data_IF_876631295411
#
_entry.id   IF_876631295411
#
_cell.length_a   1.000
_cell.length_b   1.000
_cell.length_c   1.000
_cell.angle_alpha   90.00
_cell.angle_beta   90.00
_cell.angle_gamma   90.00
#
_symmetry.space_group_name_H-M   'P 1'
#
loop_
_entity.id
_entity.type
_entity.pdbx_description
1 polymer ?
#
# COMPACT_ATOMS: atom_id res chain seq x y z
N UNK A 1 -26.69 -31.21 57.70
CA UNK A 1 -25.81 -31.67 56.50
C UNK A 1 -26.25 -31.85 55.35
N UNK A 2 -27.63 -31.68 55.16
CA UNK A 2 -28.06 -31.37 53.85
C UNK A 2 -28.07 -30.41 53.01
N UNK A 3 -27.94 -29.28 53.49
CA UNK A 3 -27.69 -27.79 52.91
C UNK A 3 -26.21 -27.28 51.71
N UNK A 4 -25.25 -27.90 52.88
CA UNK A 4 -23.75 -27.93 52.14
C UNK A 4 -23.64 -28.99 50.98
N UNK A 5 -24.23 -29.91 51.06
CA UNK A 5 -23.81 -30.75 49.74
C UNK A 5 -24.72 -30.46 48.44
N UNK A 6 -25.78 -29.78 48.73
CA UNK A 6 -26.42 -29.23 47.25
C UNK A 6 -25.81 -28.09 47.07
N UNK A 7 -25.52 -26.93 47.32
CA UNK A 7 -24.70 -26.27 46.66
C UNK A 7 -23.20 -26.12 46.47
N UNK A 8 -22.52 -27.39 46.52
CA UNK A 8 -21.18 -28.05 45.98
C UNK A 8 -21.31 -29.14 44.70
N UNK A 9 -22.59 -29.25 44.74
CA UNK A 9 -23.31 -30.09 43.71
C UNK A 9 -23.52 -28.78 42.31
N UNK A 10 -24.24 -28.13 42.63
CA UNK A 10 -24.54 -26.79 41.60
C UNK A 10 -22.94 -26.36 41.26
N UNK A 11 -21.70 -25.75 42.11
CA UNK A 11 -21.26 -25.28 41.73
C UNK A 11 -20.06 -26.16 40.75
N UNK A 12 -19.70 -27.43 41.11
CA UNK A 12 -18.96 -28.20 39.90
C UNK A 12 -20.12 -28.79 38.70
N UNK A 13 -21.32 -28.50 38.66
CA UNK A 13 -22.23 -29.06 37.66
C UNK A 13 -21.86 -27.82 36.69
N UNK A 14 -21.90 -26.55 36.81
CA UNK A 14 -21.55 -25.03 36.41
C UNK A 14 -20.35 -25.29 35.80
N UNK A 15 -19.35 -24.93 37.00
CA UNK A 15 -18.02 -25.39 36.14
C UNK A 15 -17.94 -26.34 34.48
N UNK A 16 -18.33 -27.40 35.11
CA UNK A 16 -18.36 -28.96 34.12
C UNK A 16 -19.11 -27.99 32.65
N UNK A 17 -20.26 -27.26 32.50
CA UNK A 17 -20.59 -27.08 31.70
C UNK A 17 -20.32 -26.19 30.88
N UNK A 18 -19.39 -25.30 31.39
CA UNK A 18 -18.76 -23.73 30.87
C UNK A 18 -17.19 -24.46 30.52
N UNK A 19 -16.89 -25.55 30.75
CA UNK A 19 -15.71 -26.17 30.33
C UNK A 19 -15.94 -26.79 28.61
N UNK A 20 -17.44 -27.50 28.59
CA UNK A 20 -17.75 -28.39 27.43
C UNK A 20 -18.12 -26.89 26.74
N UNK A 21 -18.68 -25.92 26.99
CA UNK A 21 -18.72 -24.86 25.72
C UNK A 21 -17.72 -24.04 25.43
N UNK A 22 -16.54 -24.31 26.48
CA UNK A 22 -15.11 -23.95 26.08
C UNK A 22 -14.56 -24.64 24.77
N UNK A 23 -14.68 -25.84 24.94
CA UNK A 23 -13.81 -26.71 23.83
C UNK A 23 -15.20 -27.29 22.64
N UNK A 24 -16.47 -26.47 23.15
CA UNK A 24 -17.14 -26.15 21.55
C UNK A 24 -16.70 -25.06 21.06
N UNK A 25 -16.46 -24.18 21.59
CA UNK A 25 -15.65 -22.73 20.76
C UNK A 25 -14.71 -23.16 20.33
N UNK A 26 -13.60 -24.10 20.88
CA UNK A 26 -12.59 -24.28 20.36
C UNK A 26 -12.76 -25.07 19.03
N UNK A 27 -13.50 -26.29 19.38
CA UNK A 27 -14.14 -26.63 17.40
C UNK A 27 -14.76 -25.76 16.83
N UNK A 28 -15.49 -24.98 16.86
CA UNK A 28 -15.66 -24.11 15.82
C UNK A 28 -14.83 -23.24 15.49
N UNK A 29 -14.59 -22.33 16.14
CA UNK A 29 -13.21 -21.57 15.88
C UNK A 29 -12.06 -22.24 14.92
N UNK A 30 -11.61 -23.77 14.90
CA UNK A 30 -10.43 -24.14 13.97
C UNK A 30 -11.35 -24.76 13.13
N UNK A 31 -12.78 -24.96 13.29
CA UNK A 31 -13.41 -25.33 11.90
C UNK A 31 -13.79 -24.00 10.70
N UNK A 32 -13.80 -23.06 11.54
CA UNK A 32 -14.21 -21.66 10.69
C UNK A 32 -12.94 -20.82 10.32
N UNK A 33 -11.35 -22.18 10.85
CA UNK A 33 -9.90 -21.27 10.44
C UNK A 33 -10.02 -19.30 11.27
N UNK A 34 -10.74 -19.59 12.69
CA UNK A 34 -10.59 -18.32 13.28
C UNK A 34 -9.80 -18.26 14.19
N UNK A 35 -8.63 -18.72 14.41
CA UNK A 35 -7.31 -18.80 15.68
C UNK A 35 -7.76 -17.73 16.86
N UNK A 36 -7.90 -16.05 16.08
CA UNK A 36 -8.03 -15.14 17.36
C UNK A 36 -9.22 -15.38 18.28
N UNK A 37 -10.18 -16.11 17.57
CA UNK A 37 -11.18 -16.49 18.81
C UNK A 37 -10.88 -16.98 19.74
N UNK A 38 -10.23 -18.40 19.29
CA UNK A 38 -9.23 -19.30 20.38
C UNK A 38 -8.78 -18.42 21.66
N UNK A 39 -7.94 -17.54 21.15
CA UNK A 39 -7.01 -16.60 21.99
C UNK A 39 -7.69 -15.69 22.60
N UNK A 40 -8.57 -15.21 22.17
CA UNK A 40 -9.28 -14.16 22.78
C UNK A 40 -10.76 -14.25 23.40
N UNK A 41 -11.67 -15.35 23.02
CA UNK A 41 -13.11 -15.46 23.54
C UNK A 41 -12.79 -15.57 25.29
N UNK A 42 -12.12 -16.75 25.88
CA UNK A 42 -12.21 -16.86 27.11
C UNK A 42 -11.94 -15.26 28.05
N UNK A 43 -11.00 -14.54 27.73
CA UNK A 43 -10.51 -13.66 28.61
C UNK A 43 -11.40 -12.42 27.64
N UNK A 44 -12.29 -12.02 27.07
CA UNK A 44 -13.37 -11.50 26.54
C UNK A 44 -14.45 -11.46 27.37
N UNK A 45 -14.82 -13.04 27.71
CA UNK A 45 -15.69 -13.45 27.93
C UNK A 45 -15.82 -13.07 29.85
N UNK A 46 -14.99 -12.80 30.24
CA UNK A 46 -14.20 -12.60 31.78
C UNK A 46 -14.55 -11.30 31.85
N UNK A 47 -13.99 -10.47 30.71
CA UNK A 47 -14.23 -8.88 30.65
C UNK A 47 -15.97 -8.58 30.66
N UNK A 48 -16.56 -9.12 29.82
CA UNK A 48 -17.80 -8.75 29.28
C UNK A 48 -18.43 -9.54 30.68
N UNK A 49 -18.03 -9.84 31.30
CA UNK A 49 -18.91 -10.62 33.24
C UNK A 49 -18.38 -9.40 33.97
N UNK A 50 -17.62 -9.07 34.07
CA UNK A 50 -17.01 -7.61 34.88
C UNK A 50 -17.65 -6.34 34.58
N UNK A 51 -17.71 -5.80 33.19
CA UNK A 51 -18.23 -4.95 32.76
C UNK A 51 -20.06 -5.07 32.61
N UNK A 52 -20.55 -5.89 32.56
CA UNK A 52 -21.78 -6.42 32.40
C UNK A 52 -22.66 -6.06 31.32
N UNK A 53 -21.52 -6.89 29.99
CA UNK A 53 -21.71 -6.56 28.57
C UNK A 53 -23.00 -7.94 28.63
N UNK A 54 -24.04 -7.21 27.73
CA UNK A 54 -24.78 -8.31 26.70
C UNK A 54 -24.29 -9.46 25.72
N UNK A 55 -25.06 -10.29 25.81
CA UNK A 55 -24.33 -11.49 24.63
C UNK A 55 -23.58 -10.81 23.78
N UNK A 56 -24.85 -9.73 22.77
CA UNK A 56 -24.53 -9.04 21.66
C UNK A 56 -23.44 -8.78 21.21
N UNK A 57 -22.87 -8.19 22.33
CA UNK A 57 -21.70 -7.00 22.82
C UNK A 57 -20.22 -7.80 23.23
N UNK A 58 -20.51 -8.99 24.12
CA UNK A 58 -19.35 -9.98 24.00
C UNK A 58 -19.51 -11.05 22.70
N UNK A 59 -20.44 -11.17 22.38
CA UNK A 59 -19.96 -11.71 20.46
C UNK A 59 -19.35 -10.66 19.23
N UNK A 60 -19.75 -9.40 19.66
CA UNK A 60 -19.40 -8.43 18.60
C UNK A 60 -17.90 -8.18 18.86
N UNK A 61 -17.51 -8.00 20.18
CA UNK A 61 -15.84 -7.98 20.55
C UNK A 61 -15.22 -9.07 20.21
N UNK A 62 -15.66 -10.74 20.39
CA UNK A 62 -14.92 -11.60 20.11
C UNK A 62 -14.67 -11.67 18.33
N UNK A 63 -16.14 -11.21 17.60
CA UNK A 63 -15.97 -11.40 16.41
C UNK A 63 -14.76 -10.51 15.59
N UNK A 64 -14.99 -9.36 16.49
CA UNK A 64 -14.02 -7.85 16.05
C UNK A 64 -12.61 -8.41 15.86
N UNK A 65 -12.57 -8.98 17.39
CA UNK A 65 -10.98 -9.43 16.74
C UNK A 65 -10.66 -10.50 16.33
N UNK A 66 -11.23 -10.89 15.57
CA UNK A 66 -10.87 -12.12 14.90
C UNK A 66 -10.56 -11.01 12.74
N UNK A 67 -11.88 -10.39 12.96
CA UNK A 67 -11.58 -9.63 11.60
C UNK A 67 -10.71 -8.89 11.71
N UNK A 68 -10.32 -8.14 12.76
CA UNK A 68 -9.48 -7.01 12.70
C UNK A 68 -7.71 -7.78 12.97
N UNK A 69 -7.40 -8.74 13.03
CA UNK A 69 -6.21 -9.64 13.07
C UNK A 69 -6.32 -10.66 11.74
N UNK A 70 -7.47 -10.46 10.87
CA UNK A 70 -7.32 -11.33 9.64
C UNK A 70 -7.27 -9.83 8.32
N UNK A 71 -7.44 -8.50 8.65
CA UNK A 71 -7.54 -7.90 8.06
C UNK A 71 -5.92 -7.40 8.39
N UNK A 72 -5.37 -7.17 9.63
CA UNK A 72 -4.21 -6.50 9.77
C UNK A 72 -3.47 -7.98 9.14
N UNK A 73 -3.38 -9.19 9.48
CA UNK A 73 -2.68 -10.65 8.35
C UNK A 73 -2.52 -10.22 7.16
N UNK A 74 -3.84 -9.96 6.29
CA UNK A 74 -4.27 -9.87 5.18
C UNK A 74 -3.50 -8.70 4.40
N UNK A 75 -3.63 -7.38 5.12
CA UNK A 75 -2.67 -6.30 5.19
C UNK A 75 -1.08 -6.09 5.20
N UNK A 76 -0.63 -7.18 5.55
CA UNK A 76 1.17 -7.79 6.25
C UNK A 76 1.24 -8.45 4.96
N UNK A 77 0.84 -9.36 4.40
CA UNK A 77 0.91 -10.00 3.50
C UNK A 77 0.92 -9.08 1.91
N UNK A 78 0.21 -8.48 1.61
CA UNK A 78 0.25 -7.72 0.74
C UNK A 78 1.14 -7.22 0.64
N UNK A 79 1.63 -5.65 1.67
CA UNK A 79 2.40 -5.55 2.05
C UNK A 79 3.86 -6.04 1.57
N UNK A 80 3.74 -7.52 1.77
CA UNK A 80 5.34 -7.68 1.60
C UNK A 80 5.06 -8.77 0.35
N UNK A 81 3.98 -8.96 -0.21
CA UNK A 81 3.94 -9.22 -1.66
C UNK A 81 4.18 -8.01 -2.52
N UNK A 82 4.54 -6.75 -2.24
CA UNK A 82 4.15 -5.63 -2.87
C UNK A 82 5.48 -5.53 -3.24
N UNK A 83 6.72 -5.85 -2.62
CA UNK A 83 8.12 -5.57 -2.64
C UNK A 83 8.63 -4.37 -2.94
N UNK A 84 8.71 -3.16 -1.62
CA UNK A 84 8.71 -2.10 -1.34
C UNK A 84 10.29 -1.44 -1.21
N UNK A 85 10.87 -2.91 -0.54
CA UNK A 85 12.51 -3.06 -0.65
C UNK A 85 12.33 -2.34 0.71
N UNK A 86 11.59 -1.31 1.62
CA UNK A 86 11.87 -0.64 2.75
C UNK A 86 10.64 -0.10 2.96
N UNK A 87 10.00 -0.03 4.86
CA UNK A 87 8.89 0.55 5.26
C UNK A 87 8.56 1.57 5.31
N UNK A 88 8.43 2.80 4.67
CA UNK A 88 8.13 4.10 4.85
C UNK A 88 6.51 4.38 4.86
N UNK A 89 6.14 4.93 5.97
CA UNK A 89 4.81 5.16 5.83
C UNK A 89 4.78 6.64 6.25
N UNK A 90 3.29 7.34 5.71
CA UNK A 90 3.30 8.64 5.84
C UNK A 90 3.42 8.81 6.88
N UNK A 91 2.64 8.46 8.14
CA UNK A 91 3.12 8.93 9.56
C UNK A 91 4.54 8.84 9.80
N UNK A 92 5.52 8.70 9.02
CA UNK A 92 6.83 8.87 9.01
C UNK A 92 7.73 9.98 8.78
N UNK A 93 6.47 10.44 7.65
CA UNK A 93 7.23 11.51 6.39
C UNK A 93 6.82 13.12 7.21
N UNK A 94 8.26 13.45 7.40
CA UNK A 94 8.49 14.37 7.85
C UNK A 94 8.09 15.96 7.24
N UNK A 95 6.75 16.60 7.47
CA UNK A 95 6.32 17.46 5.92
C UNK A 95 6.87 18.84 6.71
N UNK A 96 7.44 19.33 7.53
CA UNK A 96 7.99 20.10 7.95
C UNK A 96 9.17 20.44 6.89
N UNK A 97 10.32 19.42 6.39
CA UNK A 97 10.64 19.65 4.92
C UNK A 97 10.67 19.54 3.97
N UNK A 98 9.35 19.69 3.62
CA UNK A 98 8.52 19.67 2.08
C UNK A 98 7.26 20.74 2.65
N UNK A 99 7.58 22.20 2.72
CA UNK A 99 6.77 22.88 3.56
C UNK A 99 5.61 23.86 2.00
N UNK A 100 5.86 23.35 0.94
CA UNK A 100 4.98 23.67 -0.14
C UNK A 100 4.08 22.60 -0.05
N UNK A 101 4.13 21.39 0.34
CA UNK A 101 3.34 19.99 -0.09
C UNK A 101 2.17 19.85 1.13
N UNK A 102 0.70 20.31 0.32
CA UNK A 102 -0.39 20.26 1.49
C UNK A 102 -1.02 18.87 1.55
N UNK A 103 -1.19 18.74 3.28
CA UNK A 103 -0.90 17.85 3.92
C UNK A 103 -2.41 17.07 3.69
N UNK A 104 -3.32 17.81 3.73
CA UNK A 104 -4.75 17.62 2.82
C UNK A 104 -4.89 16.71 1.76
N UNK A 105 -3.86 16.83 0.93
CA UNK A 105 -3.59 16.42 -0.67
C UNK A 105 -3.25 14.98 -0.01
N UNK A 106 -2.21 14.89 0.80
CA UNK A 106 -1.40 13.28 1.30
C UNK A 106 -2.31 13.02 2.00
N UNK A 107 -3.26 13.26 2.86
CA UNK A 107 -4.48 12.68 3.98
C UNK A 107 -5.63 12.13 3.02
N UNK A 108 -5.68 12.93 1.95
CA UNK A 108 -6.93 12.23 0.81
C UNK A 108 -6.34 11.39 -0.03
N UNK A 109 -5.29 11.62 -0.59
CA UNK A 109 -4.58 10.08 -0.92
C UNK A 109 -4.33 9.30 -0.38
N UNK A 110 -4.40 9.28 1.05
CA UNK A 110 -3.79 7.96 2.15
C UNK A 110 -5.45 7.32 2.21
N UNK A 111 -6.75 7.60 1.85
CA UNK A 111 -7.89 7.22 2.35
C UNK A 111 -7.79 6.63 1.14
N UNK A 112 -6.96 6.31 -0.21
CA UNK A 112 -7.26 5.21 -1.27
C UNK A 112 -8.74 5.54 -1.99
N UNK A 113 -9.18 6.68 -2.18
CA UNK A 113 -10.47 7.05 -2.91
C UNK A 113 -10.15 7.15 -4.33
N UNK A 114 -8.35 7.44 -5.35
CA UNK A 114 -8.53 7.29 -6.08
C UNK A 114 -8.22 6.45 -6.47
N UNK A 115 -7.72 5.45 -5.69
CA UNK A 115 -7.94 4.08 -6.64
C UNK A 115 -9.02 3.43 -7.28
N UNK A 116 -10.26 3.54 -6.18
CA UNK A 116 -11.96 3.88 -6.90
C UNK A 116 -12.29 3.99 -8.56
N UNK A 117 -11.86 5.34 -8.23
CA UNK A 117 -11.66 6.03 -9.61
C UNK A 117 -10.71 5.81 -10.61
N UNK A 118 -9.82 5.15 -10.45
CA UNK A 118 -8.78 4.73 -11.44
C UNK A 118 -7.96 5.89 -11.50
N UNK A 119 -7.97 6.77 -11.18
CA UNK A 119 -6.79 8.13 -10.87
C UNK A 119 -5.61 7.56 -10.54
N UNK A 120 -4.13 8.18 -11.41
CA UNK A 120 -2.52 8.14 -11.05
C UNK A 120 -2.51 9.55 -10.10
N UNK A 121 -1.43 8.87 -9.28
CA UNK A 121 -0.61 9.94 -8.66
C UNK A 121 0.86 9.89 -9.14
N UNK A 122 1.02 11.38 -10.13
CA UNK A 122 2.46 11.50 -10.28
C UNK A 122 3.13 12.62 -9.15
N UNK A 123 4.69 12.01 -8.88
CA UNK A 123 5.11 12.49 -7.39
C UNK A 123 6.49 12.97 -8.60
N UNK A 124 6.85 14.55 -8.68
CA UNK A 124 8.27 14.72 -9.39
C UNK A 124 8.79 15.99 -8.23
N UNK A 125 10.45 15.80 -8.63
CA UNK A 125 11.04 17.00 -8.32
C UNK A 125 12.36 16.30 -7.99
N UNK A 126 13.62 17.13 -7.15
CA UNK A 126 14.84 16.81 -7.22
C UNK A 126 14.79 15.31 -6.53
N UNK A 127 16.41 15.13 -6.67
CA UNK A 127 16.21 13.83 -5.79
C UNK A 127 16.30 13.75 -4.54
N UNK A 128 16.15 13.23 -3.48
CA UNK A 128 15.50 13.29 -1.89
C UNK A 128 15.06 14.17 -1.27
N UNK A 129 14.06 14.20 -2.24
CA UNK A 129 12.62 15.02 -2.09
C UNK A 129 11.64 14.36 -1.09
N UNK A 130 11.68 13.43 -1.45
CA UNK A 130 10.75 12.03 -0.51
C UNK A 130 9.86 11.48 -1.43
N UNK A 131 8.91 11.98 -2.88
CA UNK A 131 9.29 10.73 -3.26
C UNK A 131 8.59 9.45 -3.77
N UNK A 132 9.74 8.76 -3.17
CA UNK A 132 9.48 7.39 -3.15
C UNK A 132 9.00 6.79 -1.62
N UNK A 133 9.42 8.24 -0.77
CA UNK A 133 8.73 7.38 0.71
C UNK A 133 7.50 7.48 0.66
N UNK A 134 6.94 8.82 -0.23
CA UNK A 134 5.47 9.28 -0.39
C UNK A 134 4.89 8.16 -0.96
N UNK A 135 5.30 7.24 -1.93
CA UNK A 135 4.94 6.80 -3.01
C UNK A 135 4.51 5.18 -2.06
N UNK A 136 5.60 4.74 -1.06
CA UNK A 136 5.42 3.55 -0.58
C UNK A 136 4.36 3.57 0.50
N UNK A 137 4.61 4.55 0.74
CA UNK A 137 3.49 5.41 2.41
C UNK A 137 1.67 5.28 1.63
N UNK A 138 1.63 5.48 0.71
CA UNK A 138 0.77 5.47 0.04
C UNK A 138 0.45 4.18 -0.71
N UNK A 139 0.90 3.47 -1.13
CA UNK A 139 1.27 1.90 -1.64
C UNK A 139 0.69 1.13 -0.17
N UNK A 140 1.16 1.24 0.94
CA UNK A 140 1.30 0.57 2.26
C UNK A 140 0.05 1.38 2.96
N UNK A 141 -0.90 2.23 2.69
CA UNK A 141 -2.25 2.55 2.59
C UNK A 141 -3.06 1.99 2.01
N UNK A 142 -3.02 1.45 0.51
CA UNK A 142 -3.51 1.09 -0.31
C UNK A 142 -3.42 -1.04 -0.14
N UNK A 143 -2.51 -1.56 0.76
CA UNK A 143 -2.50 -2.66 1.02
C UNK A 143 -3.20 -2.53 2.29
N UNK A 144 -3.08 -1.74 2.97
CA UNK A 144 -4.38 -1.49 4.09
C UNK A 144 -5.97 -1.93 4.08
N UNK A 145 -6.24 -0.91 3.27
CA UNK A 145 -7.36 -0.86 2.25
C UNK A 145 -7.60 -2.32 1.52
N UNK A 146 -6.86 -3.35 1.64
CA UNK A 146 -7.34 -4.47 0.57
C UNK A 146 -6.58 -4.49 -0.68
N UNK A 147 -6.15 -3.69 -1.28
CA UNK A 147 -5.42 -3.79 -2.37
C UNK A 147 -4.00 -4.44 -2.72
N UNK A 148 -4.69 -5.24 -3.84
CA UNK A 148 -2.74 -5.60 -4.23
C UNK A 148 -1.69 -4.79 -4.99
N UNK A 149 -0.94 -4.36 -4.37
CA UNK A 149 0.21 -3.43 -4.84
C UNK A 149 1.62 -4.20 -5.68
N UNK A 150 2.00 -3.89 -6.27
CA UNK A 150 3.23 -4.04 -6.71
C UNK A 150 4.05 -2.60 -6.62
N UNK A 151 5.31 -2.47 -6.73
CA UNK A 151 6.34 -1.79 -6.21
C UNK A 151 7.56 -2.50 -7.47
N UNK A 152 7.74 -1.26 -7.93
CA UNK A 152 9.30 -1.97 -8.80
C UNK A 152 9.68 -0.25 -9.72
N UNK A 153 11.04 -0.53 -9.73
CA UNK A 153 12.18 0.89 -10.17
C UNK A 153 11.11 0.79 -11.68
N UNK A 154 11.39 2.00 -12.57
CA UNK A 154 11.23 1.79 -14.19
C UNK A 154 11.92 0.62 -14.83
N UNK A 155 13.17 0.82 -14.79
CA UNK A 155 14.17 0.04 -15.33
C UNK A 155 13.59 -1.47 -15.07
N UNK A 156 13.30 -1.90 -14.05
CA UNK A 156 12.98 -3.48 -13.45
C UNK A 156 11.61 -3.57 -13.92
N UNK A 157 10.46 -2.18 -14.55
CA UNK A 157 9.50 -3.15 -15.07
C UNK A 157 9.53 -3.30 -16.16
N UNK A 158 10.45 -2.44 -16.74
CA UNK A 158 10.77 -2.75 -18.60
C UNK A 158 11.49 -4.09 -18.70
N UNK A 159 12.08 -4.54 -17.55
CA UNK A 159 13.18 -5.59 -17.59
C UNK A 159 11.66 -6.70 -17.68
N UNK A 160 11.00 -6.30 -16.53
CA UNK A 160 9.93 -7.65 -16.49
C UNK A 160 9.37 -7.83 -18.29
N UNK A 161 9.17 -6.64 -17.95
CA UNK A 161 8.25 -6.56 -19.77
C UNK A 161 8.49 -7.00 -20.95
N UNK A 162 9.99 -6.69 -21.07
CA UNK A 162 11.05 -7.20 -22.27
C UNK A 162 10.96 -8.62 -21.61
N UNK A 163 11.74 -9.70 -20.71
CA UNK A 163 11.44 -10.86 -20.45
C UNK A 163 10.04 -11.51 -21.14
N UNK A 164 9.07 -10.93 -20.49
CA UNK A 164 7.65 -11.36 -20.91
C UNK A 164 7.09 -11.65 -22.44
N UNK A 165 7.32 -10.09 -23.30
CA UNK A 165 7.72 -9.75 -24.74
C UNK A 165 8.54 -10.66 -25.79
N UNK A 166 9.84 -11.21 -25.26
CA UNK A 166 10.78 -12.19 -25.63
C UNK A 166 10.36 -13.74 -25.30
N UNK A 167 9.63 -14.16 -24.31
CA UNK A 167 9.30 -15.22 -24.26
C UNK A 167 7.57 -15.74 -24.81
N UNK A 168 6.98 -14.31 -25.65
CA UNK A 168 6.04 -14.39 -26.46
C UNK A 168 4.47 -14.33 -25.63
N UNK A 169 4.92 -13.82 -23.83
CA UNK A 169 4.03 -13.53 -22.84
C UNK A 169 3.51 -12.82 -22.89
N UNK A 170 4.06 -11.22 -23.16
CA UNK A 170 3.61 -9.88 -22.61
C UNK A 170 2.30 -9.86 -22.67
N UNK A 171 1.22 -10.25 -23.28
CA UNK A 171 -0.39 -10.50 -23.04
C UNK A 171 -0.58 -10.71 -21.59
N UNK A 172 -0.53 -11.81 -21.41
CA UNK A 172 -0.39 -12.74 -20.18
C UNK A 172 -0.43 -12.20 -18.81
N UNK A 173 0.76 -11.61 -19.15
CA UNK A 173 1.52 -10.63 -18.16
C UNK A 173 1.24 -9.60 -18.23
N UNK A 174 0.89 -8.64 -18.70
CA UNK A 174 -0.04 -7.55 -18.97
C UNK A 174 -1.71 -7.51 -17.89
N UNK A 175 -2.38 -8.97 -18.47
CA UNK A 175 -3.67 -9.41 -17.97
C UNK A 175 -3.58 -9.66 -16.40
N UNK A 176 -2.55 -10.35 -16.02
CA UNK A 176 -2.08 -10.45 -14.37
C UNK A 176 -1.45 -9.04 -13.68
N UNK A 177 -1.09 -8.00 -14.75
CA UNK A 177 -0.71 -6.78 -13.75
C UNK A 177 -1.80 -5.72 -13.76
N UNK A 178 -3.00 -6.02 -14.18
CA UNK A 178 -3.94 -5.15 -14.39
C UNK A 178 -5.19 -5.88 -13.19
N UNK A 179 -4.57 -7.13 -12.67
CA UNK A 179 -5.60 -7.98 -11.19
C UNK A 179 -4.53 -7.00 -9.97
N UNK A 180 -4.00 -6.22 -10.22
CA UNK A 180 -3.42 -5.55 -9.21
C UNK A 180 -3.61 -3.87 -9.01
N UNK A 181 -4.66 -3.59 -8.14
CA UNK A 181 -5.14 -2.51 -7.59
C UNK A 181 -4.29 -1.39 -7.57
N UNK A 182 -3.08 -1.06 -7.42
CA UNK A 182 -1.74 -0.75 -8.06
C UNK A 182 -0.18 -0.90 -8.66
N UNK A 183 -0.34 -0.09 -9.22
CA UNK A 183 1.31 -0.51 -9.50
C UNK A 183 2.10 0.67 -8.85
N UNK A 184 3.48 0.64 -8.73
CA UNK A 184 4.15 1.81 -7.71
C UNK A 184 5.70 1.63 -9.27
N UNK A 185 5.56 2.69 -10.07
CA UNK A 185 7.03 2.94 -10.77
C UNK A 185 7.66 3.84 -10.48
N UNK A 186 8.98 3.58 -9.58
CA UNK A 186 9.64 4.68 -9.08
C UNK A 186 10.55 4.86 -10.05
N UNK A 187 11.17 5.73 -9.91
CA UNK A 187 12.53 6.92 -10.76
C UNK A 187 12.37 6.65 -12.08
N UNK A 188 11.46 7.08 -12.38
CA UNK A 188 11.20 7.06 -13.76
C UNK A 188 12.13 8.37 -14.62
N UNK A 189 13.00 8.44 -15.49
CA UNK A 189 13.81 9.57 -16.04
C UNK A 189 15.01 9.10 -15.65
N UNK A 190 15.72 8.53 -14.88
CA UNK A 190 17.11 7.97 -14.26
C UNK A 190 17.96 7.49 -15.59
N UNK A 191 17.25 6.85 -16.43
CA UNK A 191 17.89 6.30 -17.46
C UNK A 191 16.94 6.43 -18.80
N UNK A 192 17.51 6.52 -20.18
CA UNK A 192 16.99 6.74 -21.32
C UNK A 192 16.32 5.10 -21.63
N UNK A 193 15.21 4.98 -22.24
CA UNK A 193 14.91 3.79 -22.66
C UNK A 193 14.82 3.74 -23.82
N UNK A 194 15.79 2.52 -24.21
CA UNK A 194 15.76 1.97 -25.58
C UNK A 194 13.78 1.88 -26.47
N UNK A 195 13.88 2.20 -27.42
CA UNK A 195 12.78 2.48 -28.11
C UNK A 195 11.72 1.73 -27.85
N UNK A 196 12.23 -0.08 -27.66
CA UNK A 196 11.30 -1.47 -27.40
C UNK A 196 10.55 -1.09 -26.11
N UNK A 197 11.83 -0.60 -25.19
CA UNK A 197 11.70 -0.75 -24.14
C UNK A 197 10.46 0.95 -23.55
N UNK A 198 10.54 1.30 -24.12
CA UNK A 198 9.89 2.59 -24.09
C UNK A 198 8.29 2.02 -24.63
N UNK A 199 8.21 1.26 -26.15
CA UNK A 199 7.03 0.83 -26.23
C UNK A 199 6.30 0.04 -25.39
N UNK A 200 7.09 -1.32 -24.66
CA UNK A 200 6.44 -1.80 -23.74
C UNK A 200 5.83 -1.41 -22.69
N UNK A 201 6.65 0.02 -22.07
CA UNK A 201 6.11 0.85 -21.26
C UNK A 201 5.31 1.33 -21.55
N UNK A 202 4.83 1.87 -22.69
CA UNK A 202 3.58 2.61 -23.30
C UNK A 202 2.74 1.40 -23.07
N UNK A 203 2.29 0.09 -23.47
CA UNK A 203 1.49 -1.03 -23.32
C UNK A 203 1.28 -1.41 -21.80
N UNK A 204 2.02 -1.04 -20.91
CA UNK A 204 1.99 -1.33 -19.69
C UNK A 204 0.66 0.25 -19.40
N UNK A 205 1.16 1.21 -19.54
CA UNK A 205 0.58 2.49 -18.96
C UNK A 205 -0.93 2.37 -19.70
N UNK A 206 -0.74 2.31 -20.85
CA UNK A 206 -2.37 1.60 -21.61
C UNK A 206 -3.12 0.53 -20.97
N UNK A 207 -2.55 -0.31 -20.49
CA UNK A 207 -3.21 -1.14 -20.39
C UNK A 207 -4.08 -1.07 -19.14
N UNK A 208 -3.52 -0.12 -18.23
CA UNK A 208 -4.07 0.51 -16.70
C UNK A 208 -5.14 1.78 -16.84
N UNK A 209 -4.90 2.75 -18.52
CA UNK A 209 -5.48 3.76 -18.55
C UNK A 209 -7.09 3.22 -17.88
N UNK A 210 -7.77 4.34 -17.50
CA UNK A 210 -8.74 4.08 -17.02
C UNK A 210 -9.82 2.41 -16.27
N UNK A 211 -8.56 1.95 -15.93
CA UNK A 211 -8.94 0.66 -15.02
C UNK A 211 -8.39 0.30 -13.78
N UNK A 212 -6.88 1.09 -13.97
CA UNK A 212 -6.15 1.07 -12.37
C UNK A 212 -4.92 1.35 -12.60
N UNK A 213 -4.75 2.25 -11.13
CA UNK A 213 -4.17 3.60 -10.59
C UNK A 213 -2.76 3.04 -10.67
N UNK A 214 -1.97 4.37 -11.10
CA UNK A 214 -0.43 4.48 -10.71
C UNK A 214 -0.03 4.97 -10.25
N UNK A 215 1.25 5.12 -9.10
CA UNK A 215 2.16 5.88 -8.95
C UNK A 215 3.51 6.18 -9.76
N UNK A 216 3.73 7.59 -10.03
CA UNK A 216 4.78 7.19 -10.84
C UNK A 216 5.76 8.56 -9.99
N UNK A 217 7.16 8.00 -9.62
CA UNK A 217 8.19 9.07 -9.35
C UNK A 217 8.95 9.09 -10.26
N UNK A 218 9.36 10.73 -10.29
CA UNK A 218 10.29 11.36 -11.43
C UNK A 218 11.22 12.30 -11.05
N UNK A 219 12.47 12.28 -11.23
CA UNK A 219 12.99 13.65 -11.20
C UNK A 219 13.49 14.56 -12.48
N UNK A 220 12.46 14.12 -13.05
CA UNK A 220 12.32 14.68 -14.27
C UNK A 220 10.97 15.73 -14.63
N UNK A 221 10.93 16.93 -14.91
CA UNK A 221 9.68 17.49 -15.65
C UNK A 221 9.16 16.95 -16.81
N UNK A 222 7.78 16.82 -16.59
CA UNK A 222 7.08 16.21 -18.07
C UNK A 222 7.35 16.84 -19.19
N UNK A 223 8.12 18.28 -19.60
CA UNK A 223 9.12 18.39 -20.87
C UNK A 223 9.86 17.92 -21.11
N UNK A 224 10.54 17.26 -20.25
CA UNK A 224 11.84 16.68 -20.32
C UNK A 224 11.63 14.77 -20.47
N UNK A 225 10.43 14.45 -20.57
CA UNK A 225 10.31 13.01 -20.60
C UNK A 225 10.37 12.42 -22.43
N UNK A 226 10.53 13.56 -23.05
CA UNK A 226 10.83 12.90 -24.69
C UNK A 226 12.14 12.10 -24.64
N UNK A 227 13.35 13.00 -23.21
CA UNK A 227 15.05 11.99 -23.71
C UNK A 227 15.34 10.90 -22.85
N UNK A 228 13.38 10.55 -22.18
CA UNK A 228 13.63 9.36 -21.34
C UNK A 228 13.16 8.60 -22.73
N UNK A 229 11.57 8.72 -23.09
CA UNK A 229 11.32 7.71 -24.21
C UNK A 229 11.68 8.00 -25.89
N UNK A 230 12.71 8.51 -26.24
CA UNK A 230 13.17 8.52 -27.08
C UNK A 230 12.74 9.32 -28.39
N UNK A 231 11.54 9.63 -28.83
CA UNK A 231 10.73 10.96 -29.37
C UNK A 231 9.77 11.49 -28.17
N UNK A 232 9.49 12.70 -28.42
CA UNK A 232 8.02 13.77 -27.51
C UNK A 232 6.91 13.06 -28.22
N UNK A 233 6.68 12.44 -29.41
CA UNK A 233 5.51 11.92 -29.23
C UNK A 233 5.18 10.62 -28.51
N UNK A 234 5.98 9.78 -28.66
CA UNK A 234 5.63 8.99 -27.55
C UNK A 234 5.54 9.33 -25.89
N UNK A 235 6.50 9.80 -25.75
CA UNK A 235 6.54 10.91 -24.47
C UNK A 235 4.77 11.37 -24.27
N UNK A 236 4.71 12.43 -25.57
CA UNK A 236 3.23 13.19 -25.11
C UNK A 236 2.04 12.02 -25.01
N UNK A 237 2.11 11.26 -26.12
CA UNK A 237 0.86 10.07 -25.58
C UNK A 237 0.90 9.10 -24.25
N UNK A 238 2.48 9.16 -23.69
CA UNK A 238 2.27 8.75 -22.34
C UNK A 238 1.94 9.69 -21.16
N UNK A 239 1.90 10.88 -21.56
CA UNK A 239 2.16 11.89 -20.38
C UNK A 239 0.23 12.20 -20.17
N UNK A 240 -0.30 12.16 -21.46
CA UNK A 240 -1.43 12.56 -21.74
C UNK A 240 -2.47 11.05 -20.92
N UNK A 241 -2.37 10.20 -21.15
CA UNK A 241 -2.95 8.18 -20.17
C UNK A 241 -2.77 8.49 -19.10
N UNK A 242 -1.09 9.07 -18.57
CA UNK A 242 -0.47 9.01 -16.97
C UNK A 242 -1.32 10.38 -16.60
N UNK A 243 -1.77 11.73 -17.20
CA UNK A 243 -2.20 12.53 -16.39
C UNK A 243 -3.32 13.11 -16.36
N UNK A 244 -4.21 12.38 -17.27
CA UNK A 244 -5.49 13.07 -17.94
C UNK A 244 -6.33 12.75 -16.58
N UNK A 245 -6.23 11.77 -15.73
CA UNK A 245 -6.45 11.50 -14.46
C UNK A 245 -5.74 11.54 -13.24
N UNK A 246 -4.87 12.27 -12.93
CA UNK A 246 -4.02 12.04 -12.03
C UNK A 246 -4.08 13.41 -11.07
N UNK A 247 -3.51 12.92 -9.61
CA UNK A 247 -2.94 14.02 -8.67
C UNK A 247 -1.29 14.27 -9.03
N UNK A 248 -0.98 15.24 -9.57
CA UNK A 248 0.27 15.38 -9.59
C UNK A 248 1.11 16.36 -8.72
N UNK A 249 1.73 15.97 -7.73
CA UNK A 249 2.49 16.43 -6.78
C UNK A 249 4.08 16.90 -7.05
N UNK A 250 4.16 18.14 -7.09
CA UNK A 250 5.97 18.72 -7.13
C UNK A 250 6.33 18.86 -5.88
N UNK A 251 7.27 17.66 -5.40
CA UNK A 251 7.86 17.88 -4.46
C UNK A 251 9.63 19.25 -4.79
N UNK A 252 9.69 19.80 -3.62
CA UNK A 252 10.72 20.76 -3.84
C UNK A 252 12.15 20.98 -3.00
N UNK A 253 12.99 21.51 -3.14
CA UNK A 253 14.16 21.65 -2.09
C UNK A 253 14.81 20.56 -1.74
N UNK A 254 15.49 21.08 -0.95
CA UNK A 254 16.96 20.08 -0.95
C UNK A 254 17.02 18.81 -0.24
N UNK A 255 17.93 17.61 -0.85
CA UNK A 255 17.91 16.21 -0.52
C UNK A 255 17.78 16.13 0.89
N UNK A 256 17.09 15.12 1.28
CA UNK A 256 16.92 14.89 2.58
C UNK A 256 18.12 13.82 3.09
N UNK A 257 18.33 12.97 2.07
CA UNK A 257 19.67 12.16 2.21
C UNK A 257 21.17 13.32 2.84
N UNK A 258 21.16 14.12 2.22
CA UNK A 258 22.26 14.65 2.05
C UNK A 258 22.54 16.05 3.70
N UNK A 259 21.21 15.92 4.46
CA UNK A 259 21.34 16.81 5.25
C UNK A 259 22.16 16.31 6.47
N UNK A 260 22.75 15.27 6.78
CA UNK A 260 23.91 14.99 7.84
C UNK A 260 24.96 14.50 7.27
N UNK A 261 25.23 14.93 5.88
CA UNK A 261 26.70 15.23 5.73
C UNK A 261 27.19 16.10 4.99
N UNK A 262 26.59 17.56 5.31
CA UNK A 262 27.18 18.71 5.31
C UNK A 262 27.34 19.23 3.54
N UNK A 263 26.13 18.56 2.38
CA UNK A 263 26.87 18.46 1.23
C UNK A 263 25.10 19.53 1.03
N UNK A 264 24.84 20.94 0.90
CA UNK A 264 23.60 21.18 0.90
C UNK A 264 22.74 21.23 -0.44
N UNK A 265 23.48 21.07 -1.67
CA UNK A 265 22.54 20.64 -3.01
C UNK A 265 23.40 19.41 -4.07
N UNK A 266 22.08 18.52 -4.62
CA UNK A 266 23.14 17.83 -5.79
C UNK A 266 23.60 18.48 -7.03
N UNK A 267 23.53 18.54 -7.92
CA UNK A 267 24.57 18.85 -9.01
C UNK A 267 23.14 19.00 -9.87
N UNK A 268 22.06 18.26 -9.81
CA UNK A 268 21.27 18.72 -10.81
C UNK A 268 20.28 19.05 -10.44
N UNK A 269 20.00 19.89 -8.69
CA UNK A 269 19.12 20.87 -8.38
C UNK A 269 19.81 21.98 -8.59
N UNK A 270 21.14 22.51 -9.15
CA UNK A 270 21.85 23.60 -9.42
C UNK A 270 21.17 23.81 -11.06
N UNK A 271 20.91 23.35 -11.99
CA UNK A 271 20.44 23.49 -13.24
C UNK A 271 19.29 23.89 -13.11
N UNK A 272 18.38 24.07 -11.83
CA UNK A 272 17.15 24.69 -12.36
C UNK A 272 16.66 25.70 -11.31
N UNK A 273 17.58 26.16 -11.02
CA UNK A 273 17.71 27.44 -10.42
C UNK A 273 18.06 28.75 -11.53
N UNK A 274 18.66 28.30 -12.55
CA UNK A 274 19.42 29.47 -13.57
C UNK A 274 18.55 29.60 -14.89
N UNK A 275 17.00 28.41 -14.71
CA UNK A 275 16.19 28.83 -15.89
C UNK A 275 14.72 28.99 -15.54
N UNK A 276 15.13 31.25 -14.85
CA UNK A 276 13.93 31.98 -14.71
C UNK A 276 14.29 32.83 -15.58
#
# INVERSE_FOLDING_TARGET
>A
MTTAKKTASTSAAATSAATEVGKQIDYLARALKAPRIREAAARLGDQARDAGWSHEEYLAAVLDREVAARDASGAQLRTRAAGFGTTKTIEDFVFDHQPGLKRDIIAHLATGTFLAKAENVVLLGPPGTGKTHLAIGLGIKATQAGHRVLFATATDWVTRLQAAHDAGRLADELARLRRYGLLIVDEVGYIPFEQDAANLFFQLVSSRYEHASLILTSNLPFARWGDVFGDQVVAAAMIDRVVHHAEVITLKGSSHRLRNTGIDTLPSARAENTAH
#
